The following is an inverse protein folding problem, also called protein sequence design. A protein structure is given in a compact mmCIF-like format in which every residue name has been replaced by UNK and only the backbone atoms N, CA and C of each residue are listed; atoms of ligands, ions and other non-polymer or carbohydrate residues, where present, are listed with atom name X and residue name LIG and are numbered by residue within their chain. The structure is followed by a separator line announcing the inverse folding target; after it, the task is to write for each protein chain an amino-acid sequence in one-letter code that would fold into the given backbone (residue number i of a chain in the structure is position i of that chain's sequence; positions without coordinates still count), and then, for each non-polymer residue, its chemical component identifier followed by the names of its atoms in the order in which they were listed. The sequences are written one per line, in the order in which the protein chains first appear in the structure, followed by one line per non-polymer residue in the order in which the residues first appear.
data_IF_669398941339
#
_entry.id   IF_669398941339
#
_cell.length_a   1.000
_cell.length_b   1.000
_cell.length_c   1.000
_cell.angle_alpha   90.00
_cell.angle_beta   90.00
_cell.angle_gamma   90.00
#
_symmetry.space_group_name_H-M   'P 1'
#
loop_
_entity.id
_entity.type
_entity.pdbx_description
1 polymer ?
#
# COMPACT_ATOMS: atom_id res chain seq x y z
N UNK A 1 -42.30 10.90 28.92
CA UNK A 1 -43.07 10.78 27.95
C UNK A 1 -42.61 9.23 27.19
N UNK A 2 -43.44 8.48 28.17
CA UNK A 2 -43.10 7.03 27.84
C UNK A 2 -44.04 6.06 26.85
N UNK A 3 -43.30 5.23 25.79
CA UNK A 3 -44.16 4.65 24.99
C UNK A 3 -43.65 3.04 24.71
N UNK A 4 -43.70 2.15 25.54
CA UNK A 4 -43.89 0.74 25.49
C UNK A 4 -44.87 -0.14 24.95
N UNK A 5 -45.08 -0.66 23.83
CA UNK A 5 -45.77 -1.55 23.45
C UNK A 5 -45.26 -1.96 21.84
N UNK A 6 -45.74 -3.47 21.57
CA UNK A 6 -45.75 -4.50 22.15
C UNK A 6 -45.45 -5.73 21.05
N UNK A 7 -45.01 -7.18 21.24
CA UNK A 7 -45.37 -8.18 20.52
C UNK A 7 -45.03 -8.74 18.89
N UNK A 8 -44.86 -9.67 18.90
CA UNK A 8 -44.97 -10.98 17.97
C UNK A 8 -43.99 -11.82 17.36
N UNK A 9 -43.93 -13.00 17.89
CA UNK A 9 -43.28 -14.13 17.44
C UNK A 9 -43.70 -15.07 16.19
N UNK A 10 -43.22 -15.82 15.94
CA UNK A 10 -42.78 -17.51 15.07
C UNK A 10 -41.75 -16.62 14.00
N UNK A 11 -40.88 -17.63 13.61
CA UNK A 11 -40.48 -19.27 13.83
C UNK A 11 -39.31 -19.55 13.52
N UNK A 12 -38.99 -21.08 13.48
CA UNK A 12 -37.58 -21.41 13.05
C UNK A 12 -37.60 -21.68 11.21
N UNK A 13 -37.15 -21.25 10.49
CA UNK A 13 -37.08 -21.72 9.42
C UNK A 13 -35.72 -22.75 9.17
N UNK A 14 -35.45 -23.86 9.17
CA UNK A 14 -34.61 -24.69 8.39
C UNK A 14 -35.58 -25.60 7.71
N UNK A 15 -35.43 -25.79 6.74
CA UNK A 15 -33.54 -26.67 5.83
C UNK A 15 -33.14 -26.28 4.43
N UNK A 16 -32.03 -26.32 4.35
CA UNK A 16 -31.68 -26.56 2.73
C UNK A 16 -29.98 -27.14 2.63
N UNK A 17 -30.13 -28.11 2.55
CA UNK A 17 -29.04 -29.28 2.21
C UNK A 17 -28.97 -28.96 0.82
N UNK A 18 -28.17 -28.36 -0.04
CA UNK A 18 -27.43 -28.46 -1.35
C UNK A 18 -26.60 -29.10 -1.26
N UNK A 19 -25.97 -30.16 -1.58
CA UNK A 19 -24.63 -30.87 -2.39
C UNK A 19 -24.54 -29.75 -3.31
N UNK A 20 -23.05 -29.45 -3.59
CA UNK A 20 -22.09 -28.83 -4.48
C UNK A 20 -21.21 -30.12 -4.24
N UNK A 21 -20.68 -31.26 -4.89
CA UNK A 21 -19.39 -32.08 -5.29
C UNK A 21 -19.68 -31.17 -6.30
N UNK A 22 -17.68 -30.21 -5.61
CA UNK A 22 -16.70 -29.88 -6.91
C UNK A 22 -15.47 -30.41 -6.20
N UNK A 23 -15.24 -30.91 -7.40
CA UNK A 23 -13.31 -31.33 -7.37
C UNK A 23 -13.61 -31.62 -9.08
N UNK A 24 -12.27 -31.52 -9.45
CA UNK A 24 -11.44 -31.08 -8.79
C UNK A 24 -10.22 -29.49 -9.77
N UNK A 25 -9.87 -28.30 -9.47
CA UNK A 25 -8.75 -27.77 -10.04
C UNK A 25 -7.63 -27.81 -9.69
N UNK A 26 -7.48 -28.58 -10.48
CA UNK A 26 -5.63 -28.85 -10.61
C UNK A 26 -5.06 -27.55 -10.98
N UNK A 27 -4.79 -26.47 -10.21
CA UNK A 27 -3.34 -26.04 -10.64
C UNK A 27 -2.84 -26.23 -8.89
N UNK A 28 -1.58 -26.63 -9.34
CA UNK A 28 -0.41 -26.37 -9.71
C UNK A 28 -0.64 -24.70 -9.50
N UNK A 29 -0.55 -24.58 -8.57
CA UNK A 29 -0.50 -22.87 -7.91
C UNK A 29 1.34 -23.52 -7.45
N UNK A 30 2.43 -23.78 -8.40
CA UNK A 30 3.62 -23.46 -8.12
C UNK A 30 3.87 -21.49 -7.45
N UNK A 31 4.43 -21.58 -6.25
CA UNK A 31 4.70 -20.22 -5.76
C UNK A 31 5.48 -20.26 -6.92
N UNK A 32 5.64 -19.42 -7.87
CA UNK A 32 7.29 -18.90 -8.34
C UNK A 32 7.88 -18.51 -7.15
N UNK A 33 9.24 -18.97 -6.96
CA UNK A 33 10.16 -18.65 -6.35
C UNK A 33 10.71 -16.59 -6.69
N UNK A 34 9.74 -16.34 -5.96
CA UNK A 34 10.28 -14.66 -5.88
C UNK A 34 9.68 -14.55 -4.42
N UNK A 35 10.45 -14.06 -3.78
CA UNK A 35 9.99 -14.39 -2.28
C UNK A 35 8.85 -13.03 -1.83
N UNK A 36 7.58 -13.06 -1.95
CA UNK A 36 6.51 -11.99 -2.18
C UNK A 36 6.95 -11.31 -0.49
N UNK A 37 7.32 -9.75 -0.57
CA UNK A 37 7.57 -8.81 0.36
C UNK A 37 6.00 -8.78 0.74
N UNK A 38 5.77 -9.11 2.03
CA UNK A 38 4.94 -9.70 2.64
C UNK A 38 4.31 -8.50 2.59
N UNK A 39 2.66 -8.20 3.14
CA UNK A 39 1.78 -6.81 3.24
C UNK A 39 2.84 -5.79 4.05
N UNK A 40 3.41 -6.48 5.02
CA UNK A 40 4.09 -6.20 6.51
C UNK A 40 5.56 -5.39 6.21
N UNK A 41 5.82 -6.17 5.05
CA UNK A 41 7.00 -4.82 4.35
C UNK A 41 6.89 -3.70 3.58
N UNK A 42 5.25 -3.83 2.83
CA UNK A 42 5.09 -2.92 2.21
C UNK A 42 4.20 -2.08 3.19
N UNK A 43 3.60 -2.11 3.90
CA UNK A 43 3.28 -1.36 4.78
C UNK A 43 4.39 -0.39 5.94
N UNK A 44 5.29 -1.52 6.39
CA UNK A 44 6.48 -0.80 6.69
C UNK A 44 7.21 0.15 5.81
N UNK A 45 7.11 -0.19 4.56
CA UNK A 45 8.17 0.57 3.48
C UNK A 45 7.03 1.86 3.37
N UNK A 46 5.65 2.19 3.07
CA UNK A 46 4.73 3.50 3.15
C UNK A 46 5.30 3.93 4.22
N UNK A 47 5.18 3.19 5.28
CA UNK A 47 5.20 3.83 6.57
C UNK A 47 6.07 5.19 6.47
N UNK A 48 7.43 4.14 5.83
CA UNK A 48 8.86 4.61 6.27
C UNK A 48 8.71 6.01 5.67
N UNK A 49 8.22 5.88 3.71
CA UNK A 49 8.67 6.66 3.18
C UNK A 49 7.29 7.66 3.46
N UNK A 50 6.39 7.61 3.90
CA UNK A 50 5.51 8.80 4.38
C UNK A 50 6.33 9.71 5.89
N UNK A 51 7.04 9.29 6.43
CA UNK A 51 7.56 9.62 7.66
C UNK A 51 8.61 10.53 6.54
N UNK A 52 9.57 10.18 5.93
CA UNK A 52 10.61 10.46 5.01
C UNK A 52 10.13 11.97 4.15
N UNK A 53 8.56 11.56 3.52
CA UNK A 53 8.45 13.10 2.77
C UNK A 53 7.70 13.78 3.65
N UNK A 54 7.47 13.43 5.16
CA UNK A 54 6.95 14.76 5.76
C UNK A 54 8.11 15.64 6.42
N UNK A 55 9.02 14.48 6.80
CA UNK A 55 10.86 15.32 6.88
C UNK A 55 10.66 16.26 5.71
N UNK A 56 10.57 15.74 4.68
CA UNK A 56 11.16 16.45 2.68
C UNK A 56 10.07 17.33 2.94
N UNK A 57 9.01 17.66 3.26
CA UNK A 57 7.99 18.84 3.69
C UNK A 57 8.41 19.84 4.42
N UNK A 58 8.84 19.42 5.44
CA UNK A 58 9.15 20.39 6.94
C UNK A 58 8.19 20.11 7.69
N UNK A 59 7.33 19.02 7.61
CA UNK A 59 6.44 18.61 8.23
C UNK A 59 5.20 19.48 8.24
N UNK A 60 5.21 20.01 6.87
CA UNK A 60 3.89 20.48 6.36
C UNK A 60 2.58 19.94 6.16
N UNK A 61 2.89 18.58 5.29
CA UNK A 61 2.66 17.55 5.21
C UNK A 61 2.33 16.26 6.28
N UNK A 62 1.91 15.86 7.31
CA UNK A 62 2.09 14.79 7.75
C UNK A 62 1.97 13.57 7.58
N UNK A 63 2.27 12.43 8.50
CA UNK A 63 2.91 11.17 7.57
C UNK A 63 1.53 10.40 7.06
N UNK A 64 0.72 10.99 8.47
CA UNK A 64 -0.92 10.22 8.35
C UNK A 64 -1.48 10.79 7.34
N UNK A 65 -1.13 11.73 6.74
CA UNK A 65 -2.13 12.82 5.74
C UNK A 65 -1.73 11.95 4.58
N UNK A 66 -0.49 11.71 5.06
CA UNK A 66 0.26 11.20 2.94
C UNK A 66 0.20 9.63 3.14
N UNK A 67 -0.20 9.06 3.88
CA UNK A 67 -1.01 7.19 4.26
C UNK A 67 -2.21 7.69 3.95
N UNK A 68 -3.10 8.31 4.39
CA UNK A 68 -4.46 8.67 3.62
C UNK A 68 -4.67 9.38 2.42
N UNK A 69 -3.71 9.36 1.70
CA UNK A 69 -4.08 10.66 0.73
C UNK A 69 -3.61 9.77 -0.63
N UNK A 70 -4.72 9.05 -0.98
CA UNK A 70 -4.70 8.27 -2.41
C UNK A 70 -4.69 9.18 -3.45
N UNK A 71 -4.15 10.67 -3.54
CA UNK A 71 -3.69 11.16 -4.39
C UNK A 71 -2.19 11.95 -4.57
N UNK A 72 -1.86 12.38 -5.79
CA UNK A 72 -0.75 12.86 -6.41
C UNK A 72 0.10 13.75 -5.41
N UNK A 73 1.25 13.32 -5.26
CA UNK A 73 2.33 14.30 -4.19
C UNK A 73 2.23 15.83 -4.36
N UNK A 74 1.56 16.05 -5.70
CA UNK A 74 1.60 17.82 -6.29
C UNK A 74 0.20 18.27 -5.89
N UNK A 75 -0.68 17.08 -5.53
CA UNK A 75 -2.57 17.60 -5.23
C UNK A 75 -2.36 17.58 -3.47
N UNK A 76 -1.05 17.06 -2.74
CA UNK A 76 -0.78 17.45 -1.35
C UNK A 76 0.13 18.88 -1.07
N UNK A 77 0.39 18.95 -1.89
CA UNK A 77 0.86 20.85 -1.96
C UNK A 77 2.66 20.13 -2.25
N UNK A 78 2.89 18.88 -2.38
CA UNK A 78 4.42 18.50 -2.03
C UNK A 78 5.11 19.39 -3.54
N UNK A 79 5.72 19.98 -2.78
CA UNK A 79 6.70 20.88 -4.03
C UNK A 79 8.12 20.11 -4.81
N UNK A 80 8.65 20.34 -5.88
CA UNK A 80 9.63 20.15 -6.41
C UNK A 80 10.59 19.72 -5.19
N UNK A 81 11.30 20.62 -4.53
CA UNK A 81 12.26 20.45 -3.76
C UNK A 81 12.33 19.71 -2.96
N UNK A 82 10.86 19.45 -1.74
CA UNK A 82 10.66 18.47 -1.38
C UNK A 82 10.61 17.28 -1.89
N UNK A 83 10.52 16.56 -3.28
CA UNK A 83 10.58 16.05 -4.28
C UNK A 83 11.93 15.47 -4.20
N UNK A 84 12.80 16.75 -4.70
CA UNK A 84 14.41 16.39 -4.39
C UNK A 84 15.20 16.03 -3.03
N UNK A 85 14.29 16.15 -1.82
CA UNK A 85 14.84 16.16 -0.69
C UNK A 85 14.22 14.56 -0.56
N UNK A 86 13.14 14.45 -0.54
CA UNK A 86 12.44 12.84 -0.54
C UNK A 86 13.57 11.50 -0.95
N UNK A 87 14.22 12.28 -2.82
CA UNK A 87 14.85 11.32 -3.34
C UNK A 87 16.07 11.46 -2.36
N UNK A 88 16.88 12.03 -1.94
CA UNK A 88 18.18 12.22 -1.18
C UNK A 88 17.71 11.58 -0.08
N UNK A 89 16.85 11.48 0.53
CA UNK A 89 16.53 10.55 1.64
C UNK A 89 16.28 9.10 1.77
N UNK A 90 15.44 8.95 0.48
CA UNK A 90 15.42 7.59 -0.40
C UNK A 90 16.71 6.79 -0.67
N UNK A 91 17.69 7.63 -1.36
CA UNK A 91 18.70 7.40 -1.84
C UNK A 91 19.57 6.21 -0.75
N UNK A 92 20.04 7.33 0.42
CA UNK A 92 20.86 7.17 1.39
C UNK A 92 20.04 6.27 2.58
N UNK A 93 18.29 6.24 2.91
CA UNK A 93 17.99 5.19 3.03
C UNK A 93 17.66 3.95 2.94
N UNK A 94 17.80 3.50 1.51
CA UNK A 94 18.10 2.24 1.53
C UNK A 94 19.03 1.60 0.85
N UNK A 95 19.93 2.87 0.12
CA UNK A 95 21.18 2.54 -0.80
C UNK A 95 21.01 2.35 -2.24
N UNK A 96 20.00 2.72 -2.10
CA UNK A 96 19.72 2.48 -3.62
C UNK A 96 19.80 3.62 -4.49
N UNK A 97 20.17 3.55 -5.82
CA UNK A 97 20.27 5.23 -6.92
C UNK A 97 18.94 4.95 -7.79
N UNK A 98 18.39 6.41 -7.82
CA UNK A 98 17.05 6.52 -8.43
C UNK A 98 17.15 7.35 -9.95
N UNK A 99 17.62 6.86 -10.66
CA UNK A 99 17.49 7.37 -12.07
C UNK A 99 16.65 8.53 -12.32
N UNK A 100 16.74 9.76 -12.24
CA UNK A 100 16.01 10.82 -13.00
C UNK A 100 15.67 11.40 -14.29
N UNK A 101 16.30 10.30 -15.14
CA UNK A 101 16.64 10.10 -16.57
C UNK A 101 15.71 9.87 -17.33
N UNK A 102 14.35 9.37 -17.34
CA UNK A 102 13.41 9.23 -17.54
C UNK A 102 11.96 9.51 -17.24
N UNK A 103 10.71 8.90 -17.31
CA UNK A 103 9.23 9.29 -16.93
C UNK A 103 9.49 9.28 -15.32
N UNK A 104 9.21 10.73 -14.46
CA UNK A 104 9.48 10.54 -12.96
C UNK A 104 7.64 10.05 -12.56
N UNK A 105 7.17 9.48 -13.64
CA UNK A 105 6.04 8.79 -13.00
C UNK A 105 5.81 8.09 -11.33
N UNK A 106 6.62 7.06 -11.17
CA UNK A 106 6.81 6.69 -9.93
C UNK A 106 6.84 7.86 -8.82
N UNK A 107 7.00 9.35 -9.05
CA UNK A 107 6.99 10.21 -8.30
C UNK A 107 5.35 11.03 -8.02
N UNK A 108 4.65 10.19 -8.64
CA UNK A 108 3.06 10.71 -9.09
C UNK A 108 2.30 10.45 -7.53
N UNK A 109 2.47 9.56 -6.77
CA UNK A 109 1.88 8.92 -5.59
C UNK A 109 2.21 8.36 -5.14
N UNK A 110 2.09 7.54 -3.66
CA UNK A 110 2.65 6.69 -2.54
C UNK A 110 2.96 5.73 -3.52
N UNK A 111 1.96 4.92 -3.90
CA UNK A 111 1.91 3.31 -4.37
C UNK A 111 2.75 3.36 -5.54
N UNK A 112 2.82 4.15 -6.89
CA UNK A 112 3.71 3.94 -7.70
C UNK A 112 5.56 4.13 -7.02
N UNK A 113 5.53 4.96 -6.02
CA UNK A 113 6.94 5.03 -5.46
C UNK A 113 6.98 3.78 -4.63
N UNK A 114 6.20 2.86 -4.16
CA UNK A 114 6.68 2.10 -3.24
C UNK A 114 6.39 0.50 -4.52
N UNK A 115 5.98 0.61 -5.29
CA UNK A 115 6.12 -0.23 -5.91
C UNK A 115 7.58 -0.62 -7.18
N UNK A 116 7.96 0.85 -7.17
CA UNK A 116 8.96 0.88 -8.13
C UNK A 116 10.20 0.49 -7.05
N UNK A 117 10.30 0.83 -5.85
CA UNK A 117 11.27 0.51 -4.74
C UNK A 117 11.51 -0.30 -4.29
N UNK A 118 10.10 -1.12 -4.47
CA UNK A 118 10.02 -2.66 -4.20
C UNK A 118 10.84 -3.69 -5.09
N UNK A 119 10.78 -2.91 -6.47
CA UNK A 119 11.33 -3.45 -7.79
C UNK A 119 12.82 -3.48 -7.86
N UNK A 120 13.12 -2.31 -7.35
CA UNK A 120 14.48 -1.50 -7.56
C UNK A 120 15.16 -2.88 -5.88
N UNK A 121 15.18 -2.60 -5.19
CA UNK A 121 15.50 -3.56 -3.97
C UNK A 121 15.34 -5.00 -3.91
N UNK A 122 14.46 -5.36 -4.98
CA UNK A 122 14.68 -6.64 -5.44
C UNK A 122 15.65 -7.26 -6.50
N UNK A 123 16.04 -5.93 -6.98
CA UNK A 123 17.02 -6.45 -8.28
C UNK A 123 18.55 -6.48 -7.77
N UNK A 124 18.86 -5.82 -6.70
CA UNK A 124 20.41 -5.48 -5.57
C UNK A 124 20.94 -6.71 -5.29
N UNK A 125 19.87 -7.86 -4.95
CA UNK A 125 20.62 -8.98 -4.54
C UNK A 125 21.46 -9.61 -4.82
N UNK A 126 22.89 -10.13 -4.91
CA UNK A 126 23.54 -11.11 -5.87
C UNK A 126 23.25 -12.31 -5.51
N UNK A 127 22.96 -12.88 -6.58
CA UNK A 127 21.98 -14.73 -6.69
C UNK A 127 23.06 -15.13 -5.93
#
# INVERSE_FOLDING_TARGET
MTDIVLEGGHGPTTPGAGSGDHAPGSGDQAPASGRAVGPSDEAALRRWLAEALSEACDGEVSASEILGAGCSFVALGVGSLSMVRLIDAIESGLDVEIEFEGDAWFMEDLDSLVGHLQGLTRADLPA
#
